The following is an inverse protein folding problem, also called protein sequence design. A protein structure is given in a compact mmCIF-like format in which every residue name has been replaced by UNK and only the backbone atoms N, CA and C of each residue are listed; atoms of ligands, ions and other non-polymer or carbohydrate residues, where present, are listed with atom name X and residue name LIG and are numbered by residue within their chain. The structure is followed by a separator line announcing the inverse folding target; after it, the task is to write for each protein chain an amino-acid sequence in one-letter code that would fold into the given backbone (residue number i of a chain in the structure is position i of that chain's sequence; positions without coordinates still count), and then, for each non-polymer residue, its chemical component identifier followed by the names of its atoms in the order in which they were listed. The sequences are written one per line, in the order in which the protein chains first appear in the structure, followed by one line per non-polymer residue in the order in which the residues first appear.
data_IF_260276868052
#
_entry.id   IF_260276868052
#
_cell.length_a   1.000
_cell.length_b   1.000
_cell.length_c   1.000
_cell.angle_alpha   90.00
_cell.angle_beta   90.00
_cell.angle_gamma   90.00
#
_symmetry.space_group_name_H-M   'P 1'
#
loop_
_entity.id
_entity.type
_entity.pdbx_description
1 polymer ?
#
# COMPACT_ATOMS: atom_id res chain seq x y z
N UNK A 1 9.95 2.67 22.97
CA UNK A 1 9.39 3.88 23.15
C UNK A 1 8.94 3.85 21.43
N UNK A 2 7.13 3.80 21.64
CA UNK A 2 6.53 4.58 20.53
C UNK A 2 6.44 5.97 20.53
N UNK A 3 7.34 6.23 19.37
CA UNK A 3 6.96 7.81 18.94
C UNK A 3 6.00 8.41 19.07
N UNK A 4 5.55 9.47 19.53
CA UNK A 4 4.46 9.96 19.20
C UNK A 4 3.85 10.58 17.83
N UNK A 5 5.07 10.69 17.44
CA UNK A 5 4.85 11.59 16.31
C UNK A 5 6.11 10.39 14.95
N UNK A 6 5.26 10.41 14.04
CA UNK A 6 6.60 10.13 13.07
C UNK A 6 7.45 11.58 12.39
N UNK A 7 8.90 11.31 12.05
CA UNK A 7 9.80 12.62 12.33
C UNK A 7 10.82 12.43 11.18
N UNK A 8 12.12 13.14 11.24
CA UNK A 8 12.75 12.49 10.14
C UNK A 8 13.61 11.15 10.64
N UNK A 9 13.68 10.73 9.19
CA UNK A 9 14.24 9.05 9.84
C UNK A 9 13.67 8.32 9.93
N UNK A 10 12.21 8.29 10.30
CA UNK A 10 11.21 7.30 9.81
C UNK A 10 10.32 7.26 8.88
N UNK A 11 10.31 5.74 8.56
CA UNK A 11 9.65 6.03 7.36
C UNK A 11 8.41 4.44 7.66
N UNK A 12 7.59 4.49 6.48
CA UNK A 12 6.66 3.43 7.17
C UNK A 12 6.96 2.56 5.98
N UNK A 13 6.36 1.05 6.68
CA UNK A 13 7.07 -0.52 6.20
C UNK A 13 5.41 -0.91 6.25
N UNK A 14 4.99 -1.53 5.25
CA UNK A 14 3.68 -2.31 4.60
C UNK A 14 4.07 -3.76 4.78
N UNK A 15 3.01 -4.45 5.50
CA UNK A 15 3.52 -5.91 5.31
C UNK A 15 1.89 -6.66 5.46
N UNK A 16 2.08 -7.53 4.26
CA UNK A 16 0.51 -8.84 4.41
C UNK A 16 0.31 -9.85 4.65
N UNK A 17 -0.50 -10.16 5.49
CA UNK A 17 -0.57 -11.41 6.15
C UNK A 17 -1.75 -12.36 6.14
N UNK A 18 -1.85 -13.47 5.85
CA UNK A 18 -3.39 -14.42 6.11
C UNK A 18 -3.19 -14.88 7.91
N UNK A 19 -3.39 -14.80 8.83
CA UNK A 19 -3.43 -15.94 10.06
C UNK A 19 -2.27 -16.09 10.34
N UNK A 20 -1.51 -14.78 10.44
CA UNK A 20 -0.30 -14.44 10.96
C UNK A 20 1.28 -14.79 9.99
N UNK A 21 0.38 -15.88 9.18
CA UNK A 21 1.59 -16.10 7.37
C UNK A 21 1.56 -14.65 6.59
N UNK A 22 2.92 -15.02 6.05
CA UNK A 22 2.85 -13.90 5.07
C UNK A 22 2.13 -14.45 3.39
N UNK A 23 1.64 -13.79 2.64
CA UNK A 23 0.61 -14.06 1.59
C UNK A 23 1.82 -14.92 0.53
N UNK A 24 0.88 -15.94 0.26
CA UNK A 24 1.59 -16.59 -1.06
C UNK A 24 1.18 -16.27 -2.04
N UNK A 25 2.97 -15.52 -2.78
CA UNK A 25 2.91 -14.55 -3.98
C UNK A 25 2.67 -15.89 -5.11
N UNK A 26 2.23 -15.58 -6.23
CA UNK A 26 2.33 -16.39 -7.54
C UNK A 26 2.65 -15.36 -8.69
N UNK A 27 2.64 -14.48 -8.76
CA UNK A 27 3.05 -13.75 -9.69
C UNK A 27 3.37 -11.96 -9.24
N UNK A 28 3.94 -11.12 -9.64
CA UNK A 28 4.58 -9.69 -9.29
C UNK A 28 5.56 -10.28 -8.30
N UNK A 29 6.46 -11.30 -8.22
CA UNK A 29 8.00 -11.64 -7.38
C UNK A 29 7.68 -11.43 -5.86
N UNK A 30 7.03 -10.24 -5.55
CA UNK A 30 7.00 -9.99 -3.94
C UNK A 30 6.06 -9.57 -3.27
N UNK A 31 5.14 -9.28 -1.84
CA UNK A 31 4.37 -8.47 -1.49
C UNK A 31 4.47 -7.05 -1.05
N UNK A 32 5.74 -6.50 -1.18
CA UNK A 32 5.76 -5.38 -1.65
C UNK A 32 5.98 -4.79 -3.46
N UNK A 33 5.21 -5.47 -4.48
CA UNK A 33 5.58 -4.80 -5.41
C UNK A 33 4.11 -4.66 -5.85
N UNK A 34 4.43 -3.13 -6.57
CA UNK A 34 3.45 -2.41 -6.97
C UNK A 34 2.15 -3.23 -7.41
N UNK A 35 2.24 -4.51 -8.13
CA UNK A 35 1.28 -5.26 -8.45
C UNK A 35 1.19 -6.52 -8.57
N UNK A 36 0.86 -7.16 -7.50
CA UNK A 36 1.29 -8.94 -7.37
C UNK A 36 -0.16 -9.50 -7.21
N UNK A 37 -0.09 -10.92 -7.63
CA UNK A 37 -0.75 -12.38 -7.47
C UNK A 37 -0.41 -12.79 -6.16
N UNK A 38 -1.38 -13.07 -5.78
CA UNK A 38 -1.03 -13.87 -4.19
C UNK A 38 -2.64 -14.64 -3.76
N UNK A 39 -1.90 -15.69 -3.09
CA UNK A 39 -3.04 -16.72 -2.40
C UNK A 39 -3.21 -16.44 -0.82
N UNK A 40 -4.14 -16.85 -0.34
CA UNK A 40 -4.25 -17.39 1.12
C UNK A 40 -5.10 -18.63 1.06
N UNK A 41 -5.30 -19.18 2.48
CA UNK A 41 -5.94 -20.19 3.17
C UNK A 41 -7.29 -19.64 3.05
N UNK A 42 -7.75 -20.38 2.37
CA UNK A 42 -10.07 -20.44 3.31
C UNK A 42 -9.89 -21.31 4.51
N UNK A 43 -10.81 -20.87 5.06
CA UNK A 43 -11.45 -21.89 6.31
C UNK A 43 -12.61 -22.04 6.47
N UNK A 44 -13.17 -23.06 7.55
CA UNK A 44 -14.09 -22.93 7.50
C UNK A 44 -14.22 -22.66 9.13
N UNK A 45 -15.57 -21.46 8.88
CA UNK A 45 -15.48 -21.03 9.95
C UNK A 45 -15.91 -21.82 11.36
N UNK A 46 -16.48 -23.01 11.11
CA UNK A 46 -17.08 -23.64 12.60
C UNK A 46 -16.30 -24.31 13.42
N UNK A 47 -15.18 -24.62 12.35
CA UNK A 47 -14.05 -26.10 13.06
C UNK A 47 -12.50 -25.00 12.79
N UNK A 48 -12.44 -24.20 11.46
CA UNK A 48 -11.17 -23.31 11.87
C UNK A 48 -10.63 -24.06 10.35
N UNK A 49 -10.56 -25.35 10.03
CA UNK A 49 -10.02 -26.07 9.34
C UNK A 49 -9.39 -25.29 8.10
N UNK A 50 -8.58 -25.65 7.04
CA UNK A 50 -8.53 -24.86 6.13
C UNK A 50 -9.53 -25.80 4.84
N UNK A 51 -10.16 -25.42 4.23
CA UNK A 51 -11.24 -25.78 3.82
C UNK A 51 -10.90 -25.35 2.03
N UNK A 52 -9.61 -24.75 1.57
CA UNK A 52 -9.29 -24.38 0.24
C UNK A 52 -8.55 -23.21 0.06
N UNK A 53 -8.34 -22.45 -0.95
CA UNK A 53 -8.06 -21.43 -1.23
C UNK A 53 -8.23 -20.21 -2.07
N UNK A 54 -7.81 -18.79 -1.33
CA UNK A 54 -8.23 -18.14 -2.30
C UNK A 54 -7.17 -16.98 -2.79
N UNK A 55 -7.49 -16.72 -4.03
CA UNK A 55 -6.12 -16.50 -4.93
C UNK A 55 -7.01 -14.49 -5.33
N UNK A 56 -6.03 -13.65 -5.30
CA UNK A 56 -6.50 -12.57 -5.63
C UNK A 56 -5.52 -11.78 -6.64
N UNK A 57 -5.77 -10.90 -6.78
CA UNK A 57 -4.73 -9.32 -7.74
C UNK A 57 -4.92 -8.21 -6.68
N UNK A 58 -3.41 -8.02 -5.54
CA UNK A 58 -3.03 -6.87 -5.53
C UNK A 58 -2.60 -6.14 -6.44
N UNK A 59 -3.35 -4.42 -6.42
CA UNK A 59 -2.69 -3.71 -6.71
C UNK A 59 -2.38 -2.23 -5.51
N UNK A 60 -1.12 -1.77 -5.32
CA UNK A 60 -1.02 -0.67 -3.85
C UNK A 60 -0.25 0.28 -4.92
N UNK A 61 -0.50 1.44 -4.08
CA UNK A 61 0.24 2.62 -4.36
C UNK A 61 0.25 3.37 -3.34
N UNK A 62 1.92 3.83 -3.09
CA UNK A 62 2.24 5.09 -2.30
C UNK A 62 2.33 6.70 -3.10
N UNK A 63 2.02 7.76 -2.56
CA UNK A 63 1.76 8.88 -2.62
C UNK A 63 2.49 10.06 -2.02
N UNK A 64 2.75 11.11 -2.43
CA UNK A 64 3.92 12.22 -1.83
C UNK A 64 3.05 13.58 -2.90
N UNK A 65 2.93 14.31 -1.80
CA UNK A 65 2.79 16.21 -2.20
C UNK A 65 3.53 16.98 -1.59
N UNK A 66 4.13 17.87 -1.85
CA UNK A 66 5.19 18.38 -0.88
C UNK A 66 5.09 20.07 -1.09
N UNK A 67 4.61 20.66 -0.28
CA UNK A 67 4.46 22.18 -0.03
C UNK A 67 6.02 22.98 -0.69
N UNK A 68 5.93 24.49 -0.42
CA UNK A 68 6.96 24.63 -0.31
C UNK A 68 7.83 24.42 0.93
N UNK A 69 8.92 23.79 0.62
CA UNK A 69 10.44 23.60 1.76
C UNK A 69 11.46 24.86 2.02
N UNK A 70 10.93 25.13 3.00
CA UNK A 70 12.33 26.40 3.61
C UNK A 70 13.65 26.11 3.60
N UNK A 71 14.15 24.51 4.13
CA UNK A 71 15.65 24.48 3.85
C UNK A 71 16.02 23.94 2.53
N UNK A 72 15.23 24.51 1.51
CA UNK A 72 15.90 24.24 0.19
C UNK A 72 15.33 22.51 -0.92
N UNK A 73 15.04 21.77 0.10
CA UNK A 73 14.66 20.31 -0.96
C UNK A 73 13.49 20.46 -2.50
N UNK A 74 14.07 20.40 -3.18
CA UNK A 74 13.58 20.63 -4.23
C UNK A 74 12.31 19.16 -4.41
N UNK A 75 11.27 19.15 -4.56
CA UNK A 75 10.30 18.08 -4.71
C UNK A 75 9.53 18.46 -5.71
N UNK A 76 8.87 17.87 -7.11
CA UNK A 76 8.38 18.03 -7.92
C UNK A 76 6.81 18.25 -7.95
N UNK A 77 6.31 19.39 -8.08
CA UNK A 77 5.05 19.71 -7.71
C UNK A 77 3.69 18.94 -8.34
N UNK A 78 2.81 18.90 -7.49
CA UNK A 78 1.75 17.97 -7.72
C UNK A 78 1.99 16.66 -6.75
N UNK A 79 1.21 15.37 -7.52
CA UNK A 79 0.98 13.94 -6.53
C UNK A 79 2.13 13.62 -7.18
N UNK A 80 3.05 12.87 -6.29
CA UNK A 80 4.28 12.00 -6.99
C UNK A 80 4.02 10.35 -6.49
N UNK A 81 3.88 9.26 -7.32
CA UNK A 81 4.26 8.10 -6.73
C UNK A 81 5.31 7.99 -6.17
N UNK A 82 5.70 7.07 -4.93
CA UNK A 82 6.61 6.46 -4.51
C UNK A 82 6.90 5.17 -4.05
N UNK A 83 8.48 4.74 -4.96
CA UNK A 83 9.17 3.88 -4.86
C UNK A 83 10.38 3.92 -3.47
N UNK A 84 10.11 2.46 -2.95
CA UNK A 84 10.87 2.13 -1.94
C UNK A 84 10.66 0.55 -1.38
N UNK A 85 11.02 0.47 -0.13
CA UNK A 85 10.72 -0.48 1.14
C UNK A 85 9.44 -0.73 1.10
N UNK A 86 8.32 -0.14 1.70
CA UNK A 86 6.57 -0.30 1.32
C UNK A 86 6.30 -0.63 -0.14
N UNK A 87 6.70 -0.12 -1.34
CA UNK A 87 6.29 -0.35 -2.51
C UNK A 87 7.12 0.00 -3.42
N UNK A 88 7.08 -1.20 -4.01
CA UNK A 88 8.48 -1.47 -5.20
C UNK A 88 7.90 -1.80 -6.52
N UNK A 89 8.89 -1.36 -7.27
CA UNK A 89 8.76 -1.77 -9.02
C UNK A 89 7.41 -0.70 -9.30
N UNK A 90 7.30 0.40 -8.32
CA UNK A 90 6.56 1.49 -9.38
C UNK A 90 6.59 2.37 -10.84
N UNK A 91 5.31 1.96 -11.10
CA UNK A 91 5.44 2.72 -12.68
C UNK A 91 4.26 3.43 -12.52
N UNK A 92 3.99 4.80 -12.70
CA UNK A 92 3.39 5.80 -13.09
C UNK A 92 2.28 5.36 -14.18
N UNK A 93 2.53 4.75 -15.27
CA UNK A 93 1.56 4.33 -16.01
C UNK A 93 0.56 3.34 -15.88
N UNK A 94 1.08 2.20 -15.22
CA UNK A 94 0.52 1.02 -14.83
C UNK A 94 -0.72 1.17 -13.47
N UNK A 95 -0.32 2.10 -12.74
CA UNK A 95 -1.45 2.34 -11.67
C UNK A 95 -2.96 2.28 -11.91
N UNK A 96 -3.75 1.28 -11.22
CA UNK A 96 -5.06 1.59 -11.63
C UNK A 96 -5.92 3.04 -11.33
N UNK A 97 -6.33 3.84 -12.28
CA UNK A 97 -7.15 5.06 -11.55
C UNK A 97 -7.70 5.38 -10.83
N UNK A 98 -8.40 4.19 -10.36
CA UNK A 98 -9.31 4.03 -9.17
C UNK A 98 -8.57 4.57 -7.98
N UNK A 99 -7.38 3.68 -7.81
CA UNK A 99 -6.43 3.83 -6.53
C UNK A 99 -5.29 4.95 -6.94
N UNK A 100 -5.28 5.54 -7.94
CA UNK A 100 -4.84 7.01 -7.77
C UNK A 100 -5.61 7.95 -7.50
N UNK A 101 -7.40 8.33 -8.38
CA UNK A 101 -8.14 8.69 -7.31
C UNK A 101 -7.96 8.53 -5.82
N UNK A 102 -7.85 7.40 -5.38
CA UNK A 102 -7.92 6.96 -4.09
C UNK A 102 -7.04 7.65 -3.48
N UNK A 103 -5.52 7.77 -4.05
CA UNK A 103 -4.33 7.93 -3.39
C UNK A 103 -4.77 9.98 -3.04
N UNK A 104 -5.32 10.58 -4.59
CA UNK A 104 -5.23 11.98 -4.49
C UNK A 104 -6.06 12.28 -3.20
N UNK A 105 -7.55 11.46 -2.88
CA UNK A 105 -8.35 12.08 -2.09
C UNK A 105 -7.77 11.64 -0.40
N UNK A 106 -7.07 10.59 -0.10
CA UNK A 106 -6.72 10.48 0.84
C UNK A 106 -5.62 11.63 1.36
N UNK A 107 -4.28 12.20 0.24
CA UNK A 107 -3.47 13.12 0.05
C UNK A 107 -4.45 14.66 0.95
N UNK A 108 -5.65 15.05 0.47
CA UNK A 108 -6.16 16.21 1.32
C UNK A 108 -6.50 15.88 2.34
N UNK A 109 -7.05 14.74 2.71
CA UNK A 109 -7.52 14.42 4.39
C UNK A 109 -6.43 15.11 5.34
N UNK A 110 -5.18 14.79 5.22
CA UNK A 110 -3.42 15.13 5.48
C UNK A 110 -4.23 16.64 6.15
N UNK A 111 -3.81 16.11 7.49
CA UNK A 111 -3.48 18.02 8.33
C UNK A 111 -2.55 18.70 8.19
N UNK A 112 -3.17 20.20 7.05
CA UNK A 112 -1.68 20.48 6.88
C UNK A 112 -1.74 20.25 5.36
N UNK A 113 -2.55 20.04 4.73
CA UNK A 113 -2.64 19.62 3.12
C UNK A 113 -2.96 21.51 2.91
N UNK A 114 -1.78 22.01 1.85
CA UNK A 114 -1.42 23.01 1.19
C UNK A 114 -0.80 23.61 0.89
N UNK A 115 -0.33 24.73 0.74
CA UNK A 115 0.61 25.46 0.20
C UNK A 115 1.47 25.16 -0.77
N UNK A 116 1.26 25.30 -1.51
CA UNK A 116 1.31 24.45 -3.07
C UNK A 116 1.26 23.11 -3.07
N UNK A 117 1.00 22.13 -1.86
CA UNK A 117 0.96 20.99 -2.32
C UNK A 117 -0.30 20.81 -3.52
N UNK A 118 -0.54 19.53 -4.45
CA UNK A 118 -1.40 19.46 -5.16
C UNK A 118 -1.50 18.13 -5.66
N UNK A 119 -3.11 17.73 -5.47
CA UNK A 119 -3.63 16.16 -5.60
C UNK A 119 -3.40 15.24 -6.93
N UNK A 120 -3.24 16.81 -7.78
CA UNK A 120 -2.63 16.52 -9.61
C UNK A 120 -1.73 15.44 -9.24
N UNK A 121 -2.05 14.02 -10.57
CA UNK A 121 -0.77 13.32 -10.82
C UNK A 121 -0.13 13.96 -11.53
N UNK A 122 1.12 14.20 -11.77
CA UNK A 122 2.28 14.45 -12.21
C UNK A 122 3.14 13.58 -13.20
N UNK A 123 3.21 12.46 -13.01
CA UNK A 123 3.59 11.10 -13.72
C UNK A 123 4.98 10.62 -13.14
N UNK A 124 5.32 11.25 -12.12
CA UNK A 124 6.75 11.15 -11.65
C UNK A 124 6.54 10.02 -10.33
N UNK A 125 7.67 9.21 -10.51
CA UNK A 125 7.73 7.89 -8.92
C UNK A 125 9.12 9.01 -8.79
N UNK A 126 9.15 9.23 -7.20
CA UNK A 126 10.21 9.35 -6.77
C UNK A 126 10.89 8.46 -5.47
N UNK A 127 12.05 8.58 -4.66
CA UNK A 127 12.15 7.89 -3.29
C UNK A 127 11.40 7.74 -2.30
N UNK A 128 11.15 6.46 -1.53
CA UNK A 128 10.78 6.69 -0.05
C UNK A 128 11.60 7.25 0.79
N UNK A 129 12.76 7.63 0.42
CA UNK A 129 13.82 7.98 1.48
C UNK A 129 13.02 9.41 1.52
N UNK A 130 12.14 10.30 0.85
CA UNK A 130 11.71 11.62 1.12
C UNK A 130 11.30 11.66 2.04
N UNK A 131 10.45 10.94 2.86
CA UNK A 131 9.41 10.62 3.85
C UNK A 131 10.26 10.99 5.27
N UNK A 132 11.67 10.60 5.20
CA UNK A 132 12.72 10.55 6.25
C UNK A 132 13.74 11.41 6.03
N UNK A 133 13.76 12.28 4.82
CA UNK A 133 14.43 13.62 4.88
C UNK A 133 14.30 15.03 5.81
N UNK A 134 15.03 14.81 6.35
CA UNK A 134 15.34 16.17 7.47
C UNK A 134 14.52 18.12 7.09
N UNK A 135 14.85 18.08 5.75
CA UNK A 135 14.99 19.04 5.02
C UNK A 135 13.51 18.75 4.49
N UNK A 136 12.92 17.90 4.43
CA UNK A 136 10.78 17.97 4.25
C UNK A 136 10.54 17.72 5.57
N UNK A 137 9.63 19.07 5.37
CA UNK A 137 8.99 19.65 6.56
C UNK A 137 7.79 19.82 6.23
N UNK A 138 7.24 20.08 5.08
CA UNK A 138 5.96 20.80 4.19
C UNK A 138 5.03 19.15 3.07
N UNK A 139 5.05 18.22 3.29
CA UNK A 139 4.59 16.72 3.10
C UNK A 139 3.51 16.83 3.68
N UNK A 140 2.81 15.92 2.42
CA UNK A 140 1.61 15.08 2.16
C UNK A 140 2.03 13.43 1.83
N UNK A 141 1.59 12.54 2.62
CA UNK A 141 1.98 11.37 2.10
C UNK A 141 0.61 10.11 2.29
N UNK A 142 0.08 9.42 1.42
CA UNK A 142 -1.03 8.73 1.43
C UNK A 142 -0.65 7.48 0.91
N UNK A 143 -1.39 5.95 1.41
CA UNK A 143 -0.76 4.86 0.87
C UNK A 143 -2.51 3.74 0.41
N UNK A 144 -2.61 3.74 -0.29
CA UNK A 144 -3.98 2.83 -0.48
C UNK A 144 -3.63 1.36 -1.56
N UNK A 145 -4.63 0.30 -1.24
CA UNK A 145 -4.25 -0.89 -1.96
C UNK A 145 -5.38 -1.20 -1.87
N UNK A 146 -5.93 -2.07 -3.26
CA UNK A 146 -6.83 -2.43 -3.21
C UNK A 146 -6.63 -4.27 -3.61
N UNK A 147 -7.75 -5.23 -4.48
CA UNK A 147 -7.70 -6.42 -4.12
C UNK A 147 -8.78 -6.20 -5.17
N UNK A 148 -9.03 -7.47 -6.26
CA UNK A 148 -9.57 -7.57 -7.78
C UNK A 148 -9.51 -9.14 -7.82
N UNK A 149 -9.62 -10.00 -9.29
CA UNK A 149 -9.56 -11.09 -10.16
C UNK A 149 -9.69 -11.85 -8.94
N UNK A 150 -10.62 -12.12 -8.01
CA UNK A 150 -10.65 -13.63 -6.73
C UNK A 150 -11.20 -14.66 -7.44
N UNK A 151 -10.14 -15.51 -7.20
CA UNK A 151 -10.32 -16.84 -7.63
C UNK A 151 -10.68 -17.80 -6.39
N UNK A 152 -11.59 -18.23 -6.16
CA UNK A 152 -11.84 -19.22 -5.09
C UNK A 152 -11.68 -20.77 -5.48
N UNK A 153 -11.38 -21.55 -4.80
CA UNK A 153 -10.54 -22.98 -5.08
C UNK A 153 -11.14 -23.74 -3.61
N UNK A 154 -12.06 -24.48 -3.69
CA UNK A 154 -12.70 -25.18 -2.54
C UNK A 154 -13.03 -26.80 -3.35
N UNK A 155 -12.76 -27.98 -2.65
CA UNK A 155 -12.87 -29.45 -2.92
C UNK A 155 -14.29 -30.02 -3.29
N UNK A 156 -14.55 -30.36 -4.27
CA UNK A 156 -15.65 -30.50 -5.11
C UNK A 156 -16.56 -31.46 -3.86
N UNK A 157 -16.27 -32.44 -2.83
CA UNK A 157 -16.73 -32.70 -1.81
C UNK A 157 -16.15 -32.15 -0.23
N UNK A 158 -17.26 -32.03 0.54
CA UNK A 158 -17.01 -31.62 1.99
C UNK A 158 -17.04 -29.79 1.74
N UNK A 159 -17.40 -29.00 0.82
CA UNK A 159 -17.17 -28.21 0.76
C UNK A 159 -17.92 -27.50 1.83
N UNK A 160 -17.93 -26.67 3.01
CA UNK A 160 -18.54 -25.60 3.87
C UNK A 160 -19.62 -24.86 3.27
N UNK A 161 -20.37 -24.70 3.78
CA UNK A 161 -21.70 -23.46 3.44
C UNK A 161 -21.50 -22.30 3.65
N UNK A 162 -20.20 -22.09 4.56
CA UNK A 162 -19.46 -20.48 4.60
C UNK A 162 -18.07 -21.00 4.75
N UNK A 163 -17.47 -19.88 4.03
CA UNK A 163 -16.31 -20.00 4.56
C UNK A 163 -15.29 -18.37 4.69
N UNK A 164 -13.82 -18.87 4.89
CA UNK A 164 -13.58 -17.15 5.47
C UNK A 164 -11.92 -17.07 5.06
N UNK A 165 -11.64 -16.17 4.24
CA UNK A 165 -9.98 -15.88 4.18
C UNK A 165 -10.11 -14.33 4.99
N UNK A 166 -8.88 -14.34 5.85
CA UNK A 166 -8.37 -13.31 7.06
C UNK A 166 -7.57 -12.36 6.03
N UNK A 167 -7.36 -11.56 5.97
CA UNK A 167 -6.59 -10.07 4.99
C UNK A 167 -6.26 -9.57 5.60
N UNK A 168 -4.81 -9.26 6.40
CA UNK A 168 -4.50 -8.27 7.72
C UNK A 168 -3.04 -7.81 6.58
N UNK A 169 -3.04 -6.63 7.40
CA UNK A 169 -2.18 -5.52 6.94
C UNK A 169 -1.85 -4.86 8.01
N UNK A 170 -0.48 -4.94 8.05
CA UNK A 170 0.46 -4.02 9.35
C UNK A 170 1.02 -3.20 8.44
N UNK A 171 1.48 -2.01 9.09
CA UNK A 171 2.39 -0.91 9.16
C UNK A 171 2.83 -0.39 10.01
N UNK A 172 4.40 -0.56 9.75
CA UNK A 172 4.96 -0.59 11.20
C UNK A 172 5.64 0.74 11.01
N UNK A 173 6.68 1.35 11.55
CA UNK A 173 7.26 2.45 11.47
C UNK A 173 8.87 2.11 11.29
N UNK A 174 9.87 2.14 10.70
CA UNK A 174 11.27 2.19 10.71
C UNK A 174 12.12 3.39 11.12
#
# INVERSE_FOLDING_TARGET
EVAERGGPGFTPFITFSSNGQPFSVTAGGSTTAQHFRASVPVRNPENGHVAGQLSFTLDQGMAVSAGHQEDGAVLPAGMSLVNGQSVSGVQAGTLPQRLKSRLSALLMLNRGFGNGMSTADNGQVISQGVLADARVTQLAAAYASAVSDFELRLPAENTPAQWQAGLSVTVTVQ
#
